data_IF_181238124458
#
_entry.id   IF_181238124458
#
_cell.length_a   1.000
_cell.length_b   1.000
_cell.length_c   1.000
_cell.angle_alpha   90.00
_cell.angle_beta   90.00
_cell.angle_gamma   90.00
#
_symmetry.space_group_name_H-M   'P 1'
#
loop_
_entity.id
_entity.type
_entity.pdbx_description
1 polymer ?
#
# COMPACT_ATOMS: atom_id res chain seq x y z
N UNK A 1 -16.27 21.88 -6.57
CA UNK A 1 -15.05 22.24 -5.32
C UNK A 1 -14.75 20.54 -4.99
N UNK A 2 -13.74 19.85 -4.51
CA UNK A 2 -13.94 18.72 -3.96
C UNK A 2 -13.77 18.38 -2.80
N UNK A 3 -14.65 17.85 -1.62
CA UNK A 3 -14.74 17.57 -0.77
C UNK A 3 -14.22 16.33 -0.37
N UNK A 4 -13.31 15.74 0.54
CA UNK A 4 -13.27 14.68 0.93
C UNK A 4 -13.46 14.27 2.69
N UNK A 5 -14.74 12.78 2.94
CA UNK A 5 -14.97 12.90 4.36
C UNK A 5 -15.74 14.04 4.76
N UNK A 6 -16.46 14.77 3.85
CA UNK A 6 -17.52 16.00 3.65
C UNK A 6 -16.66 17.19 4.33
N UNK A 7 -15.00 17.42 4.12
CA UNK A 7 -14.04 18.61 4.71
C UNK A 7 -13.78 18.68 3.39
N UNK A 8 -13.39 20.38 3.24
CA UNK A 8 -12.23 20.83 2.59
C UNK A 8 -10.81 20.59 2.35
N UNK A 9 -10.33 20.60 1.30
CA UNK A 9 -8.34 20.09 1.53
C UNK A 9 -7.96 20.83 2.52
N UNK A 10 -8.59 22.19 2.36
CA UNK A 10 -7.59 23.37 3.67
C UNK A 10 -7.63 22.73 4.51
N UNK A 11 -8.65 22.05 5.61
CA UNK A 11 -9.17 22.03 6.28
C UNK A 11 -8.82 20.26 7.17
N UNK A 12 -7.99 19.76 6.01
CA UNK A 12 -7.19 18.17 6.58
C UNK A 12 -6.16 18.59 7.49
N UNK A 13 -6.21 17.51 8.88
CA UNK A 13 -5.10 17.45 9.59
C UNK A 13 -4.55 16.30 9.34
N UNK A 14 -3.64 15.74 9.95
CA UNK A 14 -2.83 14.55 9.63
C UNK A 14 -3.67 13.31 9.72
N UNK A 15 -4.41 13.55 10.52
CA UNK A 15 -5.16 11.99 11.21
C UNK A 15 -6.11 11.53 9.87
N UNK A 16 -6.43 13.38 9.47
CA UNK A 16 -7.45 13.02 8.28
C UNK A 16 -6.97 12.24 6.64
N UNK A 17 -5.16 12.31 6.58
CA UNK A 17 -4.45 12.16 5.86
C UNK A 17 -4.46 10.71 5.62
N UNK A 18 -3.89 9.99 6.81
CA UNK A 18 -4.20 8.59 7.56
C UNK A 18 -5.14 8.10 7.22
N UNK A 19 -6.20 8.34 6.87
CA UNK A 19 -7.37 7.87 6.23
C UNK A 19 -7.72 8.00 4.44
N UNK A 20 -6.37 8.57 4.15
CA UNK A 20 -6.27 8.47 2.24
C UNK A 20 -5.00 7.47 2.33
N UNK A 21 -5.60 6.21 1.62
CA UNK A 21 -3.96 5.24 0.63
C UNK A 21 -4.32 6.09 -0.58
N UNK A 22 -3.04 5.98 -0.91
CA UNK A 22 -3.00 6.45 -2.40
C UNK A 22 -1.61 5.37 -2.70
N UNK A 23 -2.26 4.62 -3.90
CA UNK A 23 -0.98 3.93 -4.35
C UNK A 23 -1.04 4.59 -5.99
N UNK A 24 -0.06 5.42 -6.50
CA UNK A 24 0.15 5.68 -7.32
C UNK A 24 1.55 4.82 -8.45
N UNK A 25 1.10 4.74 -9.86
CA UNK A 25 1.66 4.00 -10.72
C UNK A 25 2.96 3.25 -10.73
N UNK A 26 4.01 4.58 -10.70
CA UNK A 26 5.12 5.30 -10.24
C UNK A 26 5.77 4.83 -8.98
N UNK A 27 4.79 4.89 -8.03
CA UNK A 27 5.25 5.32 -6.74
C UNK A 27 5.42 3.96 -5.69
N UNK A 28 6.54 3.83 -5.16
CA UNK A 28 6.69 2.40 -4.55
C UNK A 28 7.88 2.07 -3.34
N UNK A 29 7.80 1.40 -2.67
CA UNK A 29 9.11 0.79 -1.51
C UNK A 29 10.20 0.70 -3.08
N UNK A 30 11.29 1.00 -2.14
CA UNK A 30 12.97 0.70 -3.24
C UNK A 30 13.07 -0.91 -3.46
N UNK A 31 13.33 -0.91 -4.59
CA UNK A 31 13.81 -2.30 -5.13
C UNK A 31 14.31 -2.89 -4.28
N UNK A 32 15.40 -2.20 -3.42
CA UNK A 32 16.15 -2.92 -2.77
C UNK A 32 15.49 -3.49 -1.35
N UNK A 33 14.56 -3.27 -0.96
CA UNK A 33 13.51 -3.55 0.20
C UNK A 33 13.18 -5.32 -0.18
N UNK A 34 12.97 -5.88 1.06
CA UNK A 34 11.85 -7.10 1.21
C UNK A 34 10.64 -6.69 2.00
N UNK A 35 9.32 -7.30 1.79
CA UNK A 35 8.47 -7.24 1.88
C UNK A 35 8.50 -7.46 3.87
N UNK A 36 9.36 -8.22 3.93
CA UNK A 36 10.04 -8.08 5.79
C UNK A 36 10.30 -6.69 6.15
N UNK A 37 11.16 -6.21 5.07
CA UNK A 37 11.54 -4.38 5.59
C UNK A 37 10.60 -3.47 5.61
N UNK A 38 9.25 -3.70 4.99
CA UNK A 38 8.37 -2.40 4.60
C UNK A 38 7.22 -2.52 5.70
N UNK A 39 7.24 -3.91 6.12
CA UNK A 39 5.71 -3.99 7.55
C UNK A 39 6.13 -3.14 8.44
N UNK A 40 7.15 -2.70 8.71
CA UNK A 40 7.44 -1.38 10.04
C UNK A 40 7.03 -0.24 9.56
N UNK A 41 7.13 0.04 8.26
CA UNK A 41 6.81 1.51 7.88
C UNK A 41 5.39 1.42 7.57
N UNK A 42 4.70 0.25 7.42
CA UNK A 42 3.72 0.37 7.13
C UNK A 42 2.85 0.38 8.61
N UNK A 43 3.32 -0.10 9.72
CA UNK A 43 2.56 -0.06 10.69
C UNK A 43 3.03 1.07 11.59
N UNK A 44 4.00 2.13 10.76
CA UNK A 44 4.38 3.34 11.45
C UNK A 44 3.05 4.12 10.82
N UNK A 45 3.08 4.15 9.34
CA UNK A 45 2.19 5.14 8.46
C UNK A 45 0.99 4.60 8.61
N UNK A 46 0.61 3.70 8.73
CA UNK A 46 -1.40 3.62 9.02
C UNK A 46 -1.28 2.82 10.56
N UNK A 47 -2.01 3.75 11.13
CA UNK A 47 -2.56 3.07 12.58
C UNK A 47 -3.69 1.87 12.71
N UNK A 48 -3.89 1.43 11.43
CA UNK A 48 -4.72 0.44 11.77
C UNK A 48 -4.34 -0.81 10.71
N UNK A 49 -3.31 -1.12 10.26
CA UNK A 49 -2.56 -1.74 9.63
C UNK A 49 -2.61 -3.09 10.36
N UNK A 50 -3.06 -3.92 9.94
CA UNK A 50 -3.28 -5.20 10.02
C UNK A 50 -2.25 -6.42 9.99
N UNK A 51 -1.22 -6.35 10.65
CA UNK A 51 0.69 -6.97 9.85
C UNK A 51 -0.36 -8.60 9.77
N UNK A 52 -1.54 -9.21 10.50
CA UNK A 52 -1.66 -10.70 10.25
C UNK A 52 -2.17 -10.94 9.17
N UNK A 53 -2.90 -10.30 8.68
CA UNK A 53 -3.91 -10.39 7.30
C UNK A 53 -3.19 -10.30 6.70
N UNK A 54 -2.33 -8.66 6.43
CA UNK A 54 -1.58 -8.73 5.33
C UNK A 54 -0.28 -9.88 4.82
N UNK A 55 0.33 -10.65 6.23
CA UNK A 55 1.14 -11.19 6.21
C UNK A 55 0.55 -12.78 5.41
N UNK A 56 -0.70 -12.98 6.33
CA UNK A 56 -1.69 -14.24 5.66
C UNK A 56 -2.39 -14.19 4.20
N UNK A 57 -2.54 -12.81 3.64
CA UNK A 57 -2.64 -12.28 2.25
C UNK A 57 -1.00 -12.69 1.26
N UNK A 58 -0.48 -12.30 1.82
CA UNK A 58 1.14 -12.47 1.11
C UNK A 58 1.22 -14.17 0.68
N UNK A 59 1.08 -14.69 2.24
CA UNK A 59 1.08 -16.18 2.04
C UNK A 59 0.15 -16.82 0.71
N UNK A 60 -1.08 -16.06 0.90
CA UNK A 60 -2.49 -16.78 0.03
C UNK A 60 -1.77 -16.47 -1.26
N UNK A 61 -1.36 -15.36 -1.68
CA UNK A 61 -1.02 -14.55 -3.08
C UNK A 61 0.75 -15.49 -3.65
N UNK A 62 1.06 -16.51 -2.58
CA UNK A 62 2.74 -17.14 -3.30
C UNK A 62 3.67 -15.65 -2.93
N UNK A 63 3.74 -14.29 -1.82
CA UNK A 63 4.91 -13.76 -2.08
C UNK A 63 5.91 -14.25 -1.30
N UNK A 64 7.31 -13.88 -1.87
CA UNK A 64 7.81 -14.43 -0.84
C UNK A 64 8.53 -13.29 -0.32
N UNK A 65 8.93 -13.64 1.42
CA UNK A 65 8.73 -12.66 2.24
C UNK A 65 9.90 -11.92 2.05
N UNK A 66 11.31 -12.54 2.02
CA UNK A 66 12.72 -12.60 2.53
C UNK A 66 13.51 -12.17 0.87
N UNK A 67 12.56 -12.00 -0.22
CA UNK A 67 13.39 -11.54 -1.38
C UNK A 67 13.10 -10.30 -1.55
N UNK A 68 14.29 -9.78 -2.47
CA UNK A 68 13.81 -7.95 -2.79
C UNK A 68 13.11 -7.77 -3.59
N UNK A 69 12.36 -6.86 -3.44
CA UNK A 69 11.59 -6.18 -4.62
C UNK A 69 11.54 -6.16 -5.81
N UNK A 70 13.02 -5.57 -6.00
CA UNK A 70 13.25 -5.50 -7.59
C UNK A 70 13.53 -6.66 -8.11
N UNK A 71 13.42 -8.23 -7.68
CA UNK A 71 13.53 -9.63 -8.22
C UNK A 71 11.93 -9.98 -8.33
N UNK A 72 10.67 -9.83 -8.16
CA UNK A 72 9.78 -9.67 -8.16
C UNK A 72 9.31 -9.26 -9.92
N UNK A 73 8.08 -10.37 -10.38
CA UNK A 73 7.92 -10.12 -11.64
C UNK A 73 6.58 -9.23 -11.51
N UNK A 74 6.49 -8.50 -12.83
CA UNK A 74 5.58 -7.44 -12.37
C UNK A 74 4.18 -7.88 -12.10
N UNK A 75 4.01 -9.27 -12.07
CA UNK A 75 2.49 -9.71 -11.40
C UNK A 75 2.75 -9.68 -10.01
N UNK A 76 3.90 -10.01 -9.26
CA UNK A 76 4.34 -10.18 -8.17
C UNK A 76 4.62 -8.73 -7.28
N UNK A 77 4.79 -7.46 -8.37
CA UNK A 77 4.53 -6.20 -7.52
C UNK A 77 3.41 -6.06 -7.88
N UNK A 78 2.26 -6.13 -8.55
CA UNK A 78 1.34 -5.83 -8.41
C UNK A 78 0.44 -6.39 -7.61
N UNK A 79 0.74 -7.77 -7.14
CA UNK A 79 0.05 -8.55 -5.90
C UNK A 79 0.48 -7.56 -4.83
N UNK A 80 1.64 -7.21 -4.60
CA UNK A 80 2.42 -6.56 -2.97
C UNK A 80 1.61 -5.56 -2.89
N UNK A 81 1.75 -4.32 -4.15
CA UNK A 81 0.73 -3.44 -4.21
C UNK A 81 -0.99 -3.31 -3.77
N UNK A 82 -1.44 -4.40 -4.34
CA UNK A 82 -2.86 -4.95 -3.43
C UNK A 82 -3.02 -5.13 -2.63
N UNK A 83 -2.48 -6.33 -2.03
CA UNK A 83 -2.16 -6.58 -0.52
C UNK A 83 -1.98 -5.16 0.35
N UNK A 84 -0.97 -4.42 0.20
CA UNK A 84 -0.56 -3.26 1.01
C UNK A 84 -1.78 -2.48 1.00
N UNK A 85 -2.77 -2.01 -0.30
CA UNK A 85 -3.81 -1.65 -0.83
C UNK A 85 -4.83 -1.75 0.16
N UNK A 86 -5.52 -2.93 0.93
CA UNK A 86 -6.17 -3.59 0.85
C UNK A 86 -5.93 -3.58 2.43
N UNK A 87 -4.62 -3.87 3.05
CA UNK A 87 -4.79 -4.38 4.55
C UNK A 87 -4.28 -2.74 5.42
N UNK A 88 -4.04 -1.78 4.68
CA UNK A 88 -3.89 -0.75 5.25
C UNK A 88 -4.98 0.08 5.92
N UNK A 89 -6.36 -0.59 5.62
CA UNK A 89 -7.38 -0.32 6.51
C UNK A 89 -7.71 1.30 5.99
N UNK A 90 -7.64 2.04 5.49
CA UNK A 90 -8.06 3.30 4.42
C UNK A 90 -9.11 3.24 4.65
N UNK A 91 -9.73 4.31 4.78
CA UNK A 91 -11.62 4.76 4.71
C UNK A 91 -11.71 5.18 3.36
N UNK A 92 -10.46 5.35 2.45
CA UNK A 92 -10.57 6.00 1.35
C UNK A 92 -9.00 5.14 0.48
N UNK A 93 -9.06 4.99 -0.71
CA UNK A 93 -8.41 4.31 -1.29
C UNK A 93 -8.01 4.53 -2.82
N UNK A 94 -7.22 5.66 -3.14
CA UNK A 94 -7.06 6.14 -4.61
C UNK A 94 -6.17 5.19 -5.18
N UNK A 95 -6.38 4.46 -6.22
CA UNK A 95 -5.49 3.81 -7.14
C UNK A 95 -5.25 4.24 -8.25
N UNK A 96 -3.98 5.05 -8.90
CA UNK A 96 -3.32 5.19 -10.26
C UNK A 96 -3.06 3.81 -11.09
N UNK A 97 -3.51 3.48 -12.39
CA UNK A 97 -4.28 2.17 -12.57
C UNK A 97 -3.56 2.60 -14.19
N UNK A 98 -2.21 3.07 -14.35
CA UNK A 98 -1.03 3.04 -14.95
C UNK A 98 0.07 1.61 -15.34
N UNK A 99 -1.12 0.98 -15.09
CA UNK A 99 -0.21 -0.87 -14.89
C UNK A 99 -0.14 -1.07 -16.47
N UNK A 100 0.92 -0.96 -17.27
CA UNK A 100 1.05 -1.42 -18.67
C UNK A 100 1.71 -2.81 -18.36
N UNK A 101 0.54 -3.50 -18.76
CA UNK A 101 0.92 -5.03 -18.75
C UNK A 101 1.24 -5.40 -20.60
N UNK A 102 3.04 -5.41 -20.25
CA UNK A 102 3.36 -5.46 -21.87
C UNK A 102 4.17 -7.15 -21.19
#
# INVERSE_FOLDING_TARGET
EIEIFGKKLSDFKSKDKEKIGVLLSDSGFSGELKVNDIIPVLSAVYSQFDREDFLKKCKQMKLPLNKKIKEFSTGMKARLKLIIAITHNADLLILDVNCRIA
#
